data_IF_576526890471
#
_entry.id   IF_576526890471
#
_cell.length_a   1.000
_cell.length_b   1.000
_cell.length_c   1.000
_cell.angle_alpha   90.00
_cell.angle_beta   90.00
_cell.angle_gamma   90.00
#
_symmetry.space_group_name_H-M   'P 1'
#
loop_
_entity.id
_entity.type
_entity.pdbx_description
1 polymer ?
#
# COMPACT_ATOMS: atom_id res chain seq x y z
N UNK A 1 -0.19 -14.44 9.40
CA UNK A 1 1.08 -13.03 9.24
C UNK A 1 -0.06 -12.33 8.46
N UNK A 2 0.61 -11.26 9.32
CA UNK A 2 -0.23 -9.96 8.54
C UNK A 2 0.86 -9.28 7.37
N UNK A 3 0.09 -8.45 6.30
CA UNK A 3 0.75 -7.85 5.23
C UNK A 3 1.15 -6.69 5.43
N UNK A 4 1.08 -5.78 6.21
CA UNK A 4 1.32 -5.09 6.48
C UNK A 4 0.17 -3.67 6.33
N UNK A 5 -0.78 -4.25 5.46
CA UNK A 5 -1.96 -3.62 5.30
C UNK A 5 -2.57 -2.52 6.36
N UNK A 6 -2.52 -3.31 7.18
CA UNK A 6 -3.33 -2.91 8.57
C UNK A 6 -2.04 -1.13 9.56
N UNK A 7 -0.61 -1.14 8.78
CA UNK A 7 -0.30 -0.08 9.37
C UNK A 7 -0.49 0.86 8.23
N UNK A 8 -0.80 0.46 7.23
CA UNK A 8 -0.99 2.17 6.47
C UNK A 8 -1.72 3.07 6.79
N UNK A 9 -1.73 4.20 6.86
CA UNK A 9 -2.50 5.05 7.18
C UNK A 9 -3.30 6.54 5.88
N UNK A 10 -4.15 5.01 5.80
CA UNK A 10 -5.43 5.43 5.09
C UNK A 10 -6.72 5.15 6.12
N UNK A 11 -7.85 5.20 5.01
CA UNK A 11 -9.08 5.03 5.22
C UNK A 11 -9.36 3.54 5.48
N UNK A 12 -9.97 3.25 6.53
CA UNK A 12 -10.46 1.96 6.55
C UNK A 12 -10.81 1.22 5.75
N UNK A 13 -11.82 1.77 5.07
CA UNK A 13 -12.35 1.60 3.69
C UNK A 13 -11.42 0.60 2.62
N UNK A 14 -10.65 1.80 2.64
CA UNK A 14 -9.44 1.06 1.59
C UNK A 14 -8.11 0.35 1.97
N UNK A 15 -8.45 -0.31 3.08
CA UNK A 15 -7.46 -0.89 3.99
C UNK A 15 -7.90 -2.25 3.28
N UNK A 16 -9.48 -2.36 3.71
CA UNK A 16 -10.61 -3.40 3.72
C UNK A 16 -10.44 -3.88 2.37
N UNK A 17 -10.19 -2.89 1.13
CA UNK A 17 -10.37 -3.13 -0.39
C UNK A 17 -9.30 -3.90 -0.77
N UNK A 18 -7.96 -3.36 -0.02
CA UNK A 18 -6.54 -3.94 -0.25
C UNK A 18 -6.75 -5.50 -0.19
N UNK A 19 -6.81 -5.82 1.39
CA UNK A 19 -7.24 -7.06 1.59
C UNK A 19 -7.68 -8.28 0.96
N UNK A 20 -9.33 -7.64 0.78
CA UNK A 20 -9.76 -8.25 -0.38
C UNK A 20 -9.10 -9.00 -1.62
N UNK A 21 -8.26 -7.56 -2.18
CA UNK A 21 -7.45 -7.63 -3.49
C UNK A 21 -7.08 -8.36 -3.37
N UNK A 22 -6.46 -9.29 -2.28
CA UNK A 22 -4.87 -9.54 -2.04
C UNK A 22 -3.43 -8.92 -2.49
N UNK A 23 -3.69 -7.66 -2.40
CA UNK A 23 -2.66 -6.88 -2.43
C UNK A 23 -1.82 -6.98 -0.94
N UNK A 24 -0.74 -6.90 -1.01
CA UNK A 24 0.59 -6.51 -0.30
C UNK A 24 0.91 -5.00 -0.47
N UNK A 25 1.87 -4.40 0.91
CA UNK A 25 2.30 -3.32 0.94
C UNK A 25 3.51 -3.48 0.13
N UNK A 26 4.53 -4.99 0.04
CA UNK A 26 5.49 -4.79 -1.14
C UNK A 26 4.63 -5.02 -2.64
N UNK A 27 3.58 -5.41 -2.71
CA UNK A 27 2.78 -5.55 -4.02
C UNK A 27 2.88 -4.14 -4.74
N UNK A 28 2.13 -2.84 -4.03
CA UNK A 28 1.61 -1.87 -3.99
C UNK A 28 2.82 -0.99 -4.22
N UNK A 29 4.46 -1.47 -3.52
CA UNK A 29 5.44 -0.58 -4.36
C UNK A 29 6.02 -1.00 -5.02
N UNK A 30 6.07 -2.25 -4.84
CA UNK A 30 6.40 -2.93 -6.72
C UNK A 30 6.21 -2.41 -8.09
N UNK A 31 4.36 -2.63 -7.84
CA UNK A 31 3.91 -2.08 -9.16
C UNK A 31 3.32 -1.05 -9.59
N UNK A 32 3.36 -0.14 -8.87
CA UNK A 32 3.25 1.29 -8.26
C UNK A 32 1.73 1.40 -8.75
N UNK A 33 1.54 2.96 -8.31
CA UNK A 33 0.12 3.34 -8.44
C UNK A 33 -0.49 2.94 -9.04
N UNK A 34 -0.66 3.07 -10.53
CA UNK A 34 -1.25 3.08 -11.57
C UNK A 34 -1.93 1.78 -11.55
N UNK A 35 -1.27 0.47 -11.23
CA UNK A 35 -1.65 -0.54 -11.43
C UNK A 35 -2.45 -1.03 -10.19
N UNK A 36 -2.06 -0.13 -8.55
CA UNK A 36 -3.76 0.03 -7.46
C UNK A 36 -4.91 0.46 -8.23
N UNK A 37 -4.58 1.79 -8.59
CA UNK A 37 -6.06 2.36 -9.50
C UNK A 37 -6.50 1.50 -10.57
N UNK A 38 -5.52 0.30 -10.95
CA UNK A 38 -6.61 -0.57 -11.70
C UNK A 38 -7.31 -1.61 -11.23
N UNK A 39 -6.51 -1.94 -10.48
CA UNK A 39 -6.72 -3.71 -9.76
C UNK A 39 -7.80 -2.78 -8.26
N UNK A 40 -8.15 -1.95 -8.08
CA UNK A 40 -9.08 -1.85 -6.81
C UNK A 40 -10.16 -0.72 -7.37
N UNK A 41 -10.08 -0.49 -9.16
CA UNK A 41 -11.26 0.59 -9.71
C UNK A 41 -11.39 1.89 -8.34
N UNK A 42 -10.10 2.39 -8.64
CA UNK A 42 -10.38 4.13 -7.77
C UNK A 42 -9.46 4.84 -8.61
N UNK A 43 -9.70 6.27 -8.06
CA UNK A 43 -9.16 7.53 -8.68
C UNK A 43 -7.39 7.03 -8.62
N UNK A 44 -7.02 7.79 -9.87
CA UNK A 44 -5.38 7.64 -9.02
C UNK A 44 -4.46 8.18 -8.36
N UNK A 45 -5.43 9.39 -7.69
CA UNK A 45 -5.15 10.23 -7.09
C UNK A 45 -4.94 9.41 -5.45
N UNK A 46 -6.14 8.51 -5.46
CA UNK A 46 -6.49 7.69 -4.07
C UNK A 46 -5.28 6.66 -4.24
N UNK A 47 -5.29 5.74 -5.55
CA UNK A 47 -4.29 4.96 -5.33
C UNK A 47 -2.95 5.53 -5.32
N UNK A 48 -2.17 6.53 -5.27
CA UNK A 48 -0.87 7.55 -4.84
C UNK A 48 -0.92 7.45 -3.97
N UNK A 49 -2.06 8.14 -2.90
CA UNK A 49 -2.26 8.40 -1.46
C UNK A 49 -1.79 6.63 -0.59
N UNK A 50 -1.93 5.62 -1.25
CA UNK A 50 -2.15 4.48 -0.72
C UNK A 50 -0.57 4.01 -1.37
N UNK A 51 -0.13 4.26 -2.18
CA UNK A 51 0.79 4.28 -2.62
C UNK A 51 2.33 4.60 -1.65
N UNK A 52 1.87 6.13 -1.90
CA UNK A 52 2.91 6.67 -0.75
C UNK A 52 2.86 6.40 0.72
N UNK A 53 1.68 5.93 1.04
CA UNK A 53 1.62 5.31 2.59
C UNK A 53 2.48 3.82 2.46
N UNK A 54 2.35 3.05 1.41
CA UNK A 54 3.08 1.85 1.75
C UNK A 54 4.97 2.16 1.78
N UNK A 55 4.91 2.96 0.40
CA UNK A 55 6.36 3.28 0.48
C UNK A 55 7.07 3.87 1.82
N UNK A 56 6.05 4.61 2.32
CA UNK A 56 7.00 4.94 3.64
C UNK A 56 7.38 3.77 4.68
N UNK A 57 6.36 2.92 4.84
CA UNK A 57 6.36 2.04 5.69
C UNK A 57 7.65 1.00 5.41
N UNK A 58 7.80 1.18 3.98
CA UNK A 58 9.38 -0.11 3.42
C UNK A 58 10.35 0.72 3.61
N UNK A 59 10.29 2.11 3.47
CA UNK A 59 11.37 2.79 3.82
C UNK A 59 12.19 3.13 5.53
N UNK A 60 10.59 2.80 6.57
CA UNK A 60 11.15 3.05 7.27
C UNK A 60 11.47 1.43 7.68
N UNK A 61 10.85 0.75 7.29
CA UNK A 61 11.65 -0.77 7.82
C UNK A 61 13.06 -0.94 7.00
N UNK A 62 13.12 -0.14 6.13
CA UNK A 62 14.82 -0.33 5.18
C UNK A 62 15.58 0.53 6.67
N UNK A 63 15.49 1.59 7.12
CA UNK A 63 16.54 2.28 7.70
C UNK A 63 16.68 1.65 9.06
N UNK A 64 15.57 0.65 9.78
CA UNK A 64 15.92 -0.27 10.66
C UNK A 64 16.78 -0.97 10.56
N UNK A 65 16.98 -1.68 9.23
CA UNK A 65 17.76 -2.58 9.09
C UNK A 65 19.39 -2.19 8.36
N UNK A 66 19.22 -0.91 7.92
CA UNK A 66 20.39 -0.17 7.65
C UNK A 66 21.47 -0.01 9.32
N UNK A 67 20.48 0.38 10.35
CA UNK A 67 21.47 1.12 10.94
C UNK A 67 21.84 -0.47 11.97
#
# INVERSE_FOLDING_TARGET
>A
MESGIQQLEIAPGLKESLLKSGLTVESIVLEGPDAVSAALGIEPYVAKIIYDAAKKITAESSMIFSS
#
